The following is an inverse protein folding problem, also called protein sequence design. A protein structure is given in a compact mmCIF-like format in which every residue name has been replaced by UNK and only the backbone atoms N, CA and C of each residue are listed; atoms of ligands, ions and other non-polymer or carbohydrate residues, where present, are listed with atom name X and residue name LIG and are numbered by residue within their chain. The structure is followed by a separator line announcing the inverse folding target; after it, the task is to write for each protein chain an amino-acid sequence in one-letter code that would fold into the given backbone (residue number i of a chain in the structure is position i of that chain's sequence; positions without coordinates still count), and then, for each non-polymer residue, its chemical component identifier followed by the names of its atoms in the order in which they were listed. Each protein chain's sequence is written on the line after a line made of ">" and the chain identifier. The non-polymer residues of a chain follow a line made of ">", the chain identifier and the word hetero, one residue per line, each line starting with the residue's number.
data_IF_742263541310
#
_entry.id   IF_742263541310
#
_cell.length_a   1.000
_cell.length_b   1.000
_cell.length_c   1.000
_cell.angle_alpha   90.00
_cell.angle_beta   90.00
_cell.angle_gamma   90.00
#
_symmetry.space_group_name_H-M   'P 1'
#
loop_
_entity.id
_entity.type
_entity.pdbx_description
1 polymer ?
#
# COMPACT_ATOMS: atom_id res chain seq x y z
N UNK A 1 14.06 31.02 -11.32
CA UNK A 1 14.21 29.94 -10.03
C UNK A 1 13.20 29.60 -8.75
N UNK A 2 12.21 30.97 -8.93
CA UNK A 2 10.77 30.39 -8.19
C UNK A 2 10.07 29.36 -8.64
N UNK A 3 9.53 29.67 -10.39
CA UNK A 3 9.07 28.51 -10.86
C UNK A 3 9.21 27.31 -10.52
N UNK A 4 10.50 27.17 -11.31
CA UNK A 4 10.94 26.03 -11.21
C UNK A 4 10.49 24.83 -10.17
N UNK A 5 10.84 26.02 -8.34
CA UNK A 5 10.57 24.91 -7.70
C UNK A 5 9.05 24.69 -7.52
N UNK A 6 8.57 25.33 -7.58
CA UNK A 6 6.74 25.29 -7.75
C UNK A 6 6.22 24.44 -8.29
N UNK A 7 7.01 24.04 -9.80
CA UNK A 7 6.57 23.15 -10.47
C UNK A 7 7.18 21.78 -10.27
N UNK A 8 8.32 22.00 -9.47
CA UNK A 8 9.07 20.45 -8.99
C UNK A 8 8.07 19.98 -7.66
N UNK A 9 7.35 21.36 -7.06
CA UNK A 9 6.50 20.42 -6.03
C UNK A 9 4.74 20.62 -6.05
N UNK A 10 4.48 21.24 -7.29
CA UNK A 10 3.45 20.41 -8.18
C UNK A 10 3.73 18.98 -8.55
N UNK A 11 4.48 18.87 -9.19
CA UNK A 11 4.53 17.45 -9.38
C UNK A 11 4.81 16.24 -8.59
N UNK A 12 5.56 16.84 -7.53
CA UNK A 12 6.11 15.73 -6.37
C UNK A 12 3.63 15.82 -5.57
N UNK A 13 3.35 17.20 -5.15
CA UNK A 13 1.96 16.53 -5.02
C UNK A 13 0.85 15.42 -6.08
N UNK A 14 1.32 15.93 -7.25
CA UNK A 14 0.69 14.87 -8.09
C UNK A 14 0.70 13.41 -8.00
N UNK A 15 1.89 13.07 -7.62
CA UNK A 15 3.12 11.84 -7.68
C UNK A 15 2.54 11.34 -6.75
N UNK A 16 2.65 12.01 -4.88
CA UNK A 16 1.60 11.40 -3.55
C UNK A 16 -0.10 11.21 -3.96
N UNK A 17 -0.59 12.05 -4.80
CA UNK A 17 -1.75 11.68 -5.13
C UNK A 17 -2.58 10.46 -6.19
N UNK A 18 -1.43 10.19 -6.97
CA UNK A 18 -1.33 8.68 -7.47
C UNK A 18 -0.83 7.52 -6.54
N UNK A 19 -0.44 7.86 -5.10
CA UNK A 19 -0.63 6.56 -4.73
C UNK A 19 1.13 6.62 -3.83
N UNK A 20 1.81 7.47 -4.37
CA UNK A 20 3.32 7.39 -3.64
C UNK A 20 3.33 8.64 -2.21
N UNK A 21 4.22 7.31 -2.04
CA UNK A 21 4.82 8.54 -0.43
C UNK A 21 5.77 9.77 -0.29
N UNK A 22 5.75 10.81 -0.02
CA UNK A 22 6.57 12.05 0.08
C UNK A 22 8.32 11.08 0.18
N UNK A 23 8.09 9.99 0.40
CA UNK A 23 10.14 9.75 0.29
C UNK A 23 10.13 9.00 -0.65
N UNK A 24 8.89 7.88 -1.46
CA UNK A 24 8.94 7.48 -2.71
C UNK A 24 9.25 8.48 -3.86
N UNK A 25 8.32 9.70 -3.66
CA UNK A 25 8.45 10.76 -4.52
C UNK A 25 9.59 11.59 -4.65
N UNK A 26 10.51 11.56 -3.88
CA UNK A 26 11.15 12.43 -3.57
C UNK A 26 12.62 11.30 -4.60
N UNK A 27 12.99 9.79 -4.07
CA UNK A 27 13.59 8.92 -4.62
C UNK A 27 13.50 8.85 -6.48
N UNK A 28 12.09 8.54 -6.57
CA UNK A 28 11.44 8.34 -7.96
C UNK A 28 12.11 10.01 -8.38
N UNK A 29 11.55 11.18 -8.06
CA UNK A 29 12.07 12.61 -9.06
C UNK A 29 13.64 12.74 -9.23
N UNK A 30 14.49 11.86 -8.25
CA UNK A 30 16.03 12.48 -8.05
C UNK A 30 16.62 10.95 -9.30
N UNK A 31 16.37 9.87 -9.23
CA UNK A 31 16.48 9.13 -9.94
C UNK A 31 16.44 9.43 -11.53
N UNK A 32 14.89 9.97 -11.23
CA UNK A 32 14.30 10.25 -13.43
C UNK A 32 15.06 11.52 -13.62
N UNK A 33 15.83 12.48 -12.73
CA UNK A 33 16.16 14.11 -13.11
C UNK A 33 18.14 13.51 -13.41
N UNK A 34 18.40 12.74 -12.32
CA UNK A 34 19.86 12.51 -12.23
C UNK A 34 20.27 10.92 -13.11
N UNK A 35 19.61 10.04 -13.60
CA UNK A 35 19.76 9.10 -13.88
C UNK A 35 20.03 8.06 -12.88
N UNK A 36 20.45 6.96 -13.58
CA UNK A 36 20.75 5.62 -13.15
C UNK A 36 21.84 6.10 -11.40
N UNK A 37 21.37 5.74 -10.40
CA UNK A 37 22.45 6.06 -8.70
C UNK A 37 22.22 4.45 -7.73
N UNK A 38 23.38 4.35 -7.62
CA UNK A 38 23.50 3.80 -6.20
C UNK A 38 22.99 3.91 -5.27
N UNK A 39 21.92 3.16 -4.03
CA UNK A 39 21.15 3.30 -3.08
C UNK A 39 22.21 4.30 -2.12
N UNK A 40 23.88 4.27 -2.23
CA UNK A 40 24.47 4.84 -1.16
C UNK A 40 24.47 6.25 -1.72
N UNK A 41 24.61 6.84 -3.36
CA UNK A 41 24.33 8.09 -3.29
C UNK A 41 22.53 8.79 -3.23
N UNK A 42 21.83 7.82 -3.57
CA UNK A 42 20.73 7.86 -3.07
C UNK A 42 19.99 8.53 -1.94
N UNK A 43 20.37 7.87 -0.77
CA UNK A 43 20.63 7.96 0.60
C UNK A 43 21.25 9.52 0.99
N UNK A 44 22.40 9.77 0.15
CA UNK A 44 23.40 10.77 0.65
C UNK A 44 22.84 11.80 0.44
N UNK A 45 22.33 12.13 -1.25
CA UNK A 45 22.11 13.40 -1.76
C UNK A 45 20.68 13.74 -1.26
N UNK A 46 19.78 12.89 -0.39
CA UNK A 46 18.34 12.62 -0.47
C UNK A 46 18.27 13.06 0.96
N UNK A 47 19.55 12.42 1.97
CA UNK A 47 19.53 12.87 3.51
C UNK A 47 18.36 12.16 4.05
N UNK A 48 18.32 10.59 3.25
CA UNK A 48 16.89 10.09 3.71
C UNK A 48 18.00 8.78 5.18
N UNK A 49 17.32 7.97 5.55
CA UNK A 49 17.72 6.89 6.99
C UNK A 49 18.35 5.80 5.76
N UNK A 50 19.06 5.13 5.65
CA UNK A 50 19.82 4.05 4.94
C UNK A 50 18.95 3.19 4.85
N UNK A 51 18.41 2.63 5.82
CA UNK A 51 17.41 1.49 5.48
C UNK A 51 16.57 1.27 4.94
N UNK A 52 15.98 2.62 5.66
CA UNK A 52 14.75 3.49 4.96
C UNK A 52 14.53 3.46 2.66
N UNK A 53 15.78 3.94 2.59
CA UNK A 53 16.14 4.37 1.79
C UNK A 53 16.13 2.64 0.54
N UNK A 54 17.03 1.95 0.91
CA UNK A 54 16.81 0.36 0.76
C UNK A 54 15.26 -0.17 0.63
N UNK A 55 14.63 -0.04 1.67
CA UNK A 55 13.18 -0.29 1.85
C UNK A 55 12.20 0.53 0.40
N UNK A 56 12.28 1.36 0.51
CA UNK A 56 11.88 2.25 -0.77
C UNK A 56 12.17 1.70 -1.94
N UNK A 57 13.69 1.96 -2.65
CA UNK A 57 14.08 1.16 -3.81
C UNK A 57 13.48 -0.13 -3.82
N UNK A 58 13.34 -1.23 -2.90
CA UNK A 58 12.44 -2.40 -3.37
C UNK A 58 11.22 -2.19 -3.44
N UNK A 59 10.61 -1.68 -2.43
CA UNK A 59 9.31 -1.27 -2.96
C UNK A 59 8.67 -0.15 -4.38
N UNK A 60 9.76 0.62 -4.92
CA UNK A 60 9.48 0.70 -6.46
C UNK A 60 9.91 0.02 -7.08
N UNK A 61 10.58 -0.94 -7.22
CA UNK A 61 11.35 -1.59 -8.06
C UNK A 61 10.10 -3.18 -8.51
N UNK A 62 9.42 -3.33 -6.78
CA UNK A 62 8.47 -4.48 -6.96
C UNK A 62 7.13 -3.56 -7.64
N UNK A 63 6.91 -2.46 -7.57
CA UNK A 63 5.52 -1.92 -8.52
C UNK A 63 6.13 -1.28 -9.75
N UNK A 64 7.65 -1.88 -10.31
CA UNK A 64 7.83 -1.28 -12.00
C UNK A 64 7.91 0.13 -11.90
N UNK A 65 8.54 1.04 -11.12
CA UNK A 65 8.47 1.85 -11.39
C UNK A 65 10.14 2.46 -11.23
N UNK A 66 10.89 1.55 -10.65
CA UNK A 66 12.09 1.67 -10.46
C UNK A 66 12.63 0.32 -11.45
N UNK A 67 14.02 0.42 -12.27
CA UNK A 67 14.69 -0.91 -12.32
C UNK A 67 16.21 -0.81 -11.49
N UNK A 68 16.38 -1.94 -11.45
CA UNK A 68 18.20 -2.02 -10.77
C UNK A 68 18.56 -3.26 -11.81
N UNK A 69 19.78 -2.38 -12.22
CA UNK A 69 20.84 -2.79 -12.77
C UNK A 69 21.86 -3.62 -12.35
N UNK A 70 22.01 -5.25 -12.42
CA UNK A 70 22.84 -6.15 -12.18
C UNK A 70 24.82 -5.62 -12.21
N UNK A 71 24.99 -4.43 -11.75
CA UNK A 71 26.23 -3.69 -11.46
C UNK A 71 26.85 -3.85 -10.22
N UNK A 72 28.04 -3.85 -10.15
CA UNK A 72 28.65 -3.41 -8.44
C UNK A 72 28.91 -2.49 -8.43
N UNK A 73 28.30 -1.56 -7.57
CA UNK A 73 27.36 -1.47 -7.06
C UNK A 73 26.04 -1.36 -7.66
N UNK A 74 24.81 -1.91 -7.09
CA UNK A 74 23.81 -2.24 -7.96
C UNK A 74 23.11 -0.47 -8.00
N UNK A 75 22.87 -0.10 -9.30
CA UNK A 75 22.39 1.09 -9.93
C UNK A 75 20.81 1.12 -9.94
N UNK A 76 20.57 1.97 -9.68
CA UNK A 76 18.82 2.06 -9.63
C UNK A 76 18.48 3.31 -10.55
N UNK A 77 17.35 3.15 -11.46
CA UNK A 77 16.94 3.72 -12.96
C UNK A 77 15.49 4.25 -12.59
N UNK A 78 14.88 5.16 -12.56
CA UNK A 78 13.23 5.73 -12.10
C UNK A 78 13.01 5.10 -13.74
N UNK A 79 11.90 4.60 -14.19
CA UNK A 79 11.12 4.43 -15.26
C UNK A 79 10.79 6.39 -16.02
N UNK A 80 10.79 6.43 -17.27
CA UNK A 80 9.70 7.55 -17.60
C UNK A 80 8.50 7.88 -17.32
N UNK A 81 7.95 9.13 -17.16
CA UNK A 81 7.17 9.45 -16.27
C UNK A 81 5.61 8.86 -16.49
N UNK A 82 5.40 9.36 -18.29
CA UNK A 82 4.46 8.34 -18.54
C UNK A 82 3.96 6.69 -18.39
N UNK A 83 5.10 5.66 -18.27
CA UNK A 83 5.09 4.39 -18.52
C UNK A 83 5.09 4.93 -16.26
N UNK A 84 5.90 5.11 -16.13
CA UNK A 84 5.12 5.77 -14.20
C UNK A 84 3.70 5.72 -13.83
N UNK A 85 3.13 7.00 -14.73
CA UNK A 85 2.23 7.08 -14.26
C UNK A 85 1.00 6.13 -14.90
N UNK A 86 1.58 5.53 -16.02
CA UNK A 86 0.86 4.47 -16.56
C UNK A 86 0.85 2.87 -15.46
N UNK A 87 1.95 2.81 -14.88
CA UNK A 87 1.89 1.80 -13.97
C UNK A 87 1.04 2.06 -12.42
N UNK A 88 1.20 3.35 -12.26
CA UNK A 88 0.74 3.38 -11.05
C UNK A 88 -0.76 3.83 -10.97
N UNK A 89 -1.68 3.62 -12.59
CA UNK A 89 -3.41 4.42 -12.84
C UNK A 89 -3.72 2.70 -12.95
N UNK A 90 -2.87 1.46 -13.53
CA UNK A 90 -3.04 0.63 -13.46
C UNK A 90 -3.39 -0.57 -11.97
N UNK A 91 -2.15 -0.26 -11.30
CA UNK A 91 -1.95 -0.72 -9.66
C UNK A 91 -3.75 -0.36 -9.18
N UNK A 92 -4.17 0.95 -9.51
CA UNK A 92 -4.78 1.29 -8.60
C UNK A 92 -6.37 1.05 -9.06
N UNK A 93 -6.35 0.56 -11.25
CA UNK A 93 -7.46 -0.17 -11.09
C UNK A 93 -7.54 -1.41 -10.40
N UNK A 94 -6.32 -2.63 -10.33
CA UNK A 94 -5.97 -3.84 -10.16
C UNK A 94 -7.07 -3.61 -8.51
N UNK A 95 -6.21 -3.23 -7.65
CA UNK A 95 -6.83 -2.97 -6.69
C UNK A 95 -8.06 -2.64 -6.34
N UNK A 96 -8.88 -1.65 -7.20
CA UNK A 96 -10.48 -1.13 -7.26
C UNK A 96 -11.03 -2.90 -7.65
N UNK A 97 -10.59 -3.27 -8.98
CA UNK A 97 -11.12 -4.48 -8.75
C UNK A 97 -11.41 -6.01 -7.85
N UNK A 98 -10.20 -6.24 -6.89
CA UNK A 98 -10.11 -6.73 -5.60
C UNK A 98 -10.98 -6.38 -4.52
N UNK A 99 -11.10 -4.95 -5.13
CA UNK A 99 -11.88 -5.06 -3.72
C UNK A 99 -13.68 -5.15 -3.95
N UNK A 100 -13.95 -4.86 -5.50
CA UNK A 100 -15.41 -5.32 -6.09
C UNK A 100 -15.49 -6.94 -5.88
N UNK A 101 -14.50 -7.51 -6.21
CA UNK A 101 -14.74 -8.53 -5.54
C UNK A 101 -14.73 -9.12 -4.66
N UNK A 102 -14.33 -8.85 -3.67
CA UNK A 102 -14.03 -9.24 -2.23
C UNK A 102 -15.41 -8.45 -1.31
N UNK A 103 -15.90 -7.69 -2.04
CA UNK A 103 -17.50 -7.06 -1.90
C UNK A 103 -18.72 -7.81 -1.90
N UNK A 104 -18.47 -8.58 -3.17
CA UNK A 104 -19.22 -9.60 -3.39
C UNK A 104 -19.05 -10.92 -2.59
N UNK A 105 -17.61 -10.76 -2.44
CA UNK A 105 -17.35 -12.25 -1.27
C UNK A 105 -18.04 -12.32 -0.06
N UNK A 106 -17.84 -11.37 0.38
CA UNK A 106 -18.56 -10.62 1.95
C UNK A 106 -19.93 -10.76 1.98
N UNK A 107 -20.75 -10.39 1.08
CA UNK A 107 -21.91 -10.13 1.06
C UNK A 107 -22.44 -11.99 1.01
N UNK A 108 -21.58 -12.37 0.11
CA UNK A 108 -22.25 -13.85 0.09
C UNK A 108 -21.77 -14.75 1.60
N UNK A 109 -20.64 -14.43 1.80
CA UNK A 109 -20.62 -15.00 3.51
C UNK A 109 -21.49 -13.93 4.54
N UNK A 110 -22.00 -13.26 4.28
CA UNK A 110 -22.90 -12.41 5.34
C UNK A 110 -24.11 -13.69 5.06
N UNK A 111 -24.77 -13.59 4.31
CA UNK A 111 -26.16 -14.10 3.61
C UNK A 111 -26.02 -15.64 4.29
N UNK A 112 -24.74 -16.17 4.10
CA UNK A 112 -24.68 -17.55 4.73
C UNK A 112 -24.60 -17.69 6.41
N UNK A 113 -24.36 -16.25 7.09
CA UNK A 113 -24.44 -16.10 8.82
C UNK A 113 -25.58 -16.27 9.20
N UNK A 114 -26.13 -17.39 9.63
CA UNK A 114 -27.28 -17.24 10.77
C UNK A 114 -27.46 -16.29 11.33
N UNK A 115 -28.34 -15.94 12.09
CA UNK A 115 -28.61 -14.58 13.20
C UNK A 115 -28.71 -15.74 14.06
N UNK A 116 -28.76 -16.99 14.85
CA UNK A 116 -28.72 -17.49 15.66
C UNK A 116 -27.41 -17.55 16.30
N UNK A 117 -26.45 -17.81 15.02
CA UNK A 117 -24.74 -17.92 15.75
C UNK A 117 -24.11 -16.42 16.17
N UNK A 118 -25.28 -15.23 15.64
CA UNK A 118 -24.56 -14.11 16.70
C UNK A 118 -24.90 -13.94 18.20
N UNK A 119 -24.14 -14.57 19.12
CA UNK A 119 -24.34 -14.59 20.49
C UNK A 119 -24.83 -12.68 21.02
N UNK A 120 -26.18 -13.22 21.19
CA UNK A 120 -26.57 -11.79 22.15
C UNK A 120 -26.75 -11.79 23.11
N UNK A 121 -27.01 -10.94 24.12
CA UNK A 121 -26.93 -10.92 25.75
C UNK A 121 -28.49 -11.77 25.84
N UNK A 122 -29.40 -11.86 24.94
CA UNK A 122 -30.98 -12.53 24.83
C UNK A 122 -30.33 -14.13 24.99
N UNK A 123 -29.45 -14.28 23.89
CA UNK A 123 -28.97 -16.13 23.88
C UNK A 123 -28.19 -16.13 25.17
N UNK A 124 -27.42 -15.68 25.59
CA UNK A 124 -26.54 -16.21 27.17
C UNK A 124 -27.70 -16.33 28.35
N UNK A 125 -29.16 -15.66 28.06
CA UNK A 125 -29.67 -15.31 29.39
C UNK A 125 -30.50 -16.77 29.29
N UNK A 126 -31.02 -17.07 27.93
CA UNK A 126 -31.75 -18.71 27.90
C UNK A 126 -31.39 -19.57 28.26
N UNK A 127 -29.89 -20.15 27.74
CA UNK A 127 -28.89 -21.13 28.18
C UNK A 127 -28.26 -20.86 29.40
N UNK A 128 -28.26 -19.50 30.53
CA UNK A 128 -28.18 -19.77 31.98
C UNK A 128 -29.60 -19.81 32.69
N UNK A 129 -30.86 -19.84 32.20
CA UNK A 129 -32.10 -20.22 32.52
C UNK A 129 -32.28 -21.98 32.52
N UNK A 130 -32.02 -22.26 31.58
CA UNK A 130 -31.70 -23.89 31.07
C UNK A 130 -31.09 -24.89 32.09
N UNK A 131 -29.93 -24.57 32.41
CA UNK A 131 -28.87 -25.23 33.24
C UNK A 131 -29.17 -24.97 34.81
N UNK A 132 -30.03 -24.06 35.44
CA UNK A 132 -30.47 -23.97 36.13
C UNK A 132 -31.91 -24.79 37.07
N UNK A 133 -32.60 -25.25 36.42
CA UNK A 133 -33.82 -26.07 35.81
C UNK A 133 -33.69 -27.51 36.31
N UNK A 134 -33.26 -27.96 36.57
CA UNK A 134 -32.89 -29.36 36.79
C UNK A 134 -32.16 -30.25 37.76
N UNK A 135 -31.91 -29.44 39.00
CA UNK A 135 -31.43 -29.75 40.57
C UNK A 135 -32.77 -29.84 41.35
N UNK A 136 -33.62 -30.35 41.03
CA UNK A 136 -34.87 -30.20 41.90
C UNK A 136 -35.45 -31.83 41.50
N UNK A 137 -35.46 -32.55 42.78
CA UNK A 137 -36.27 -34.01 42.34
C UNK A 137 -35.52 -35.64 41.78
N UNK A 138 -34.58 -35.90 43.01
CA UNK A 138 -35.04 -37.37 43.70
C UNK A 138 -33.65 -37.39 44.90
#
# INVERSE_FOLDING_TARGET
>A
MYEYKLNLQKVTEQLLKFGLTSNQAKIYIYLGKYGPRSAPEVFKALQLPRTETYFILNVLESRGIVTAELSSPTKYSALPLDQTLSTLVNTEKEKLDTLEQQKKDLIELWDKVPSYVIETNETKTEKMQTIQGNDAYT
#
